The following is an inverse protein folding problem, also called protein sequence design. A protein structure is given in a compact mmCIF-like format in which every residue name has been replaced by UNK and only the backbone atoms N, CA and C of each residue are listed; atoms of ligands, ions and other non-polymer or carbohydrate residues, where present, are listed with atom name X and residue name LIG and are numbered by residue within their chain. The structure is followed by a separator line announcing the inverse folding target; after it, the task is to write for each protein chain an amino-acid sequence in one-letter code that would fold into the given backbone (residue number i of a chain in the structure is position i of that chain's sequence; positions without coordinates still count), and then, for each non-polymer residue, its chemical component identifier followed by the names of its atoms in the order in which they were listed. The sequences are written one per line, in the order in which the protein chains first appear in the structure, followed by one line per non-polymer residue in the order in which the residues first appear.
data_IF_573596507571
#
_entry.id   IF_573596507571
#
_cell.length_a   1.000
_cell.length_b   1.000
_cell.length_c   1.000
_cell.angle_alpha   90.00
_cell.angle_beta   90.00
_cell.angle_gamma   90.00
#
_symmetry.space_group_name_H-M   'P 1'
#
loop_
_entity.id
_entity.type
_entity.pdbx_description
1 polymer ?
#
# COMPACT_ATOMS: atom_id res chain seq x y z
N UNK A 1 7.44 13.19 27.65
CA UNK A 1 7.66 11.67 28.12
C UNK A 1 8.16 11.66 26.80
N UNK A 2 9.59 10.89 26.66
CA UNK A 2 10.43 10.40 25.99
C UNK A 2 9.49 9.26 24.94
N UNK A 3 9.61 10.18 23.53
CA UNK A 3 8.72 9.29 22.38
C UNK A 3 9.95 7.85 22.11
N UNK A 4 9.14 6.52 22.58
CA UNK A 4 9.58 5.61 22.70
C UNK A 4 9.21 4.60 21.51
N UNK A 5 10.28 3.98 20.75
CA UNK A 5 9.61 3.15 19.34
C UNK A 5 9.27 1.84 20.33
N UNK A 6 7.58 1.55 20.35
CA UNK A 6 6.98 0.28 20.32
C UNK A 6 7.31 -0.79 19.36
N UNK A 7 7.42 -1.71 19.46
CA UNK A 7 6.94 -2.63 18.11
C UNK A 7 6.08 -3.71 18.80
N UNK A 8 5.40 -4.27 17.93
CA UNK A 8 4.40 -5.18 17.95
C UNK A 8 4.48 -6.21 17.10
N UNK A 9 5.03 -7.34 17.48
CA UNK A 9 4.95 -8.69 16.40
C UNK A 9 3.71 -9.75 16.72
N UNK A 10 3.68 -9.17 15.45
CA UNK A 10 1.93 -10.19 15.20
C UNK A 10 2.09 -10.14 13.35
N UNK A 11 0.83 -10.88 13.05
CA UNK A 11 0.60 -11.51 11.84
C UNK A 11 -0.44 -10.57 11.93
N UNK A 12 -0.31 -10.00 10.65
CA UNK A 12 -1.56 -8.44 10.69
C UNK A 12 -2.78 -9.44 9.45
N UNK A 13 -3.85 -9.29 9.58
CA UNK A 13 -4.96 -9.61 9.01
C UNK A 13 -5.95 -8.10 8.96
N UNK A 14 -6.74 -8.51 8.35
CA UNK A 14 -8.15 -7.85 8.25
C UNK A 14 -8.60 -8.18 9.57
N UNK A 15 -9.18 -8.61 10.22
CA UNK A 15 -9.74 -8.75 11.54
C UNK A 15 -8.99 -8.59 12.49
N UNK A 16 -7.82 -8.30 12.73
CA UNK A 16 -7.10 -7.64 13.43
C UNK A 16 -6.42 -6.35 13.29
N UNK A 17 -6.30 -5.79 12.49
CA UNK A 17 -5.85 -4.70 12.44
C UNK A 17 -6.27 -3.48 13.16
N UNK A 18 -7.50 -3.30 12.88
CA UNK A 18 -8.20 -2.11 13.78
C UNK A 18 -8.41 -2.69 15.53
N UNK A 19 -7.65 -3.37 16.21
CA UNK A 19 -8.01 -3.67 17.38
C UNK A 19 -6.14 -3.20 18.34
N UNK A 20 -5.38 -3.79 17.09
CA UNK A 20 -3.99 -3.80 17.38
C UNK A 20 -3.49 -2.24 17.50
N UNK A 21 -4.47 -1.44 16.31
CA UNK A 21 -3.92 0.05 16.32
C UNK A 21 -4.48 0.68 18.14
N UNK A 22 -5.96 0.21 18.00
CA UNK A 22 -6.33 0.69 19.44
C UNK A 22 -5.61 0.40 21.08
N UNK A 23 -5.64 -0.98 20.89
CA UNK A 23 -4.95 -1.34 21.63
C UNK A 23 -3.69 -0.88 22.24
N UNK A 24 -3.06 -0.09 21.23
CA UNK A 24 -1.57 0.56 20.88
C UNK A 24 -1.18 1.89 20.89
N UNK A 25 -2.50 2.41 21.32
CA UNK A 25 -2.67 4.13 21.52
C UNK A 25 -3.15 5.15 20.50
N UNK A 26 -3.31 4.07 19.05
CA UNK A 26 -3.85 4.65 18.34
C UNK A 26 -5.48 4.68 17.63
N UNK A 27 -5.62 5.94 17.44
CA UNK A 27 -7.19 6.01 17.20
C UNK A 27 -7.20 7.57 16.59
N UNK A 28 -8.70 7.01 15.71
CA UNK A 28 -8.89 8.88 15.02
C UNK A 28 -7.52 9.49 14.13
N UNK A 29 -7.45 10.51 13.93
CA UNK A 29 -6.13 11.06 13.26
C UNK A 29 -4.72 10.79 13.45
N UNK A 30 -3.66 10.08 12.71
CA UNK A 30 -1.97 9.94 12.89
C UNK A 30 -1.85 10.67 11.83
N UNK A 31 -0.22 10.85 12.31
CA UNK A 31 0.71 11.63 10.85
C UNK A 31 0.97 10.58 9.78
N UNK A 32 1.27 9.47 9.68
CA UNK A 32 1.56 8.42 8.99
C UNK A 32 1.23 7.25 8.96
N UNK A 33 0.99 6.43 7.82
CA UNK A 33 0.75 5.03 8.46
C UNK A 33 1.62 4.52 6.81
N UNK A 34 2.22 3.23 6.97
CA UNK A 34 3.15 2.70 6.32
C UNK A 34 2.71 1.21 6.29
N UNK A 35 2.24 0.66 5.07
CA UNK A 35 1.89 -0.47 4.62
C UNK A 35 2.85 -1.12 3.80
N UNK A 36 3.33 -2.17 3.78
CA UNK A 36 4.16 -3.31 3.82
C UNK A 36 4.16 -4.71 4.50
N UNK A 37 3.31 -5.88 3.64
CA UNK A 37 2.86 -6.84 5.07
C UNK A 37 3.05 -7.75 3.50
N UNK A 38 3.65 -7.82 2.27
CA UNK A 38 3.95 -8.79 1.80
C UNK A 38 3.02 -9.72 0.94
N UNK A 39 1.52 -8.95 0.77
CA UNK A 39 0.48 -9.41 0.42
C UNK A 39 -0.80 -9.21 0.50
N UNK A 40 -1.28 -8.79 1.48
CA UNK A 40 -2.57 -8.82 1.69
C UNK A 40 -3.24 -6.51 2.35
N UNK A 41 -1.95 -6.44 1.58
CA UNK A 41 -1.77 -4.48 1.37
C UNK A 41 -3.08 -3.95 1.37
N UNK A 42 -3.59 -4.30 0.08
CA UNK A 42 -4.94 -3.46 -0.36
C UNK A 42 -6.08 -4.36 1.02
N UNK A 43 -6.34 -4.74 1.04
CA UNK A 43 -7.37 -5.88 1.85
C UNK A 43 -7.42 -4.75 3.31
N UNK A 44 -6.01 -5.17 4.11
CA UNK A 44 -5.88 -4.85 4.93
C UNK A 44 -5.88 -3.42 5.24
N UNK A 45 -5.87 -2.67 4.03
CA UNK A 45 -5.82 -0.75 4.38
C UNK A 45 -7.35 -0.51 4.05
N UNK A 46 -7.93 -1.48 3.37
CA UNK A 46 -9.46 -1.36 3.10
C UNK A 46 -10.30 -1.34 4.32
N UNK A 47 -9.70 -2.35 5.20
CA UNK A 47 -10.43 -2.92 6.62
C UNK A 47 -9.96 -1.48 7.16
N UNK A 48 -9.14 -1.18 7.27
CA UNK A 48 -8.69 0.05 8.12
C UNK A 48 -9.71 1.41 8.25
N UNK A 49 -10.41 1.11 9.86
CA UNK A 49 -11.37 2.11 10.06
C UNK A 49 -11.05 3.21 11.65
N UNK A 50 -10.14 2.02 12.20
CA UNK A 50 -9.64 2.71 13.48
C UNK A 50 -9.15 4.44 13.31
N UNK A 51 -8.21 4.24 12.59
CA UNK A 51 -6.97 5.63 12.52
C UNK A 51 -7.45 6.62 11.03
N UNK A 52 -7.51 7.67 10.92
CA UNK A 52 -7.07 8.56 9.80
C UNK A 52 -5.98 9.00 9.22
N UNK A 53 -4.87 8.45 9.23
CA UNK A 53 -3.99 9.28 8.50
C UNK A 53 -4.15 10.34 7.51
N UNK A 54 -2.62 10.91 7.71
CA UNK A 54 -2.82 12.33 7.27
C UNK A 54 -2.10 11.48 5.55
N UNK A 55 -1.36 10.58 5.37
CA UNK A 55 -0.64 10.45 4.89
C UNK A 55 -0.61 8.68 4.65
N UNK A 56 -0.61 7.80 3.92
CA UNK A 56 -0.56 6.56 3.69
C UNK A 56 0.24 6.49 2.26
N UNK A 57 1.19 5.38 2.56
CA UNK A 57 2.17 4.99 2.10
C UNK A 57 1.99 3.30 2.01
N UNK A 58 1.94 2.72 0.86
CA UNK A 58 1.24 1.41 0.64
C UNK A 58 2.47 0.84 -0.62
N UNK A 59 2.60 -0.29 -0.71
CA UNK A 59 3.83 -1.09 -1.69
C UNK A 59 2.44 -1.44 -3.00
N UNK A 60 2.79 -0.68 -4.09
CA UNK A 60 2.03 -1.82 -5.07
C UNK A 60 2.99 -2.51 -6.25
N UNK A 61 2.07 -3.51 -6.62
CA UNK A 61 2.89 -4.27 -7.67
C UNK A 61 2.90 -3.66 -9.00
N UNK A 62 4.31 -3.70 -9.27
CA UNK A 62 4.82 -2.97 -10.09
C UNK A 62 4.57 -3.57 -11.49
N UNK A 63 4.35 -4.63 -11.35
CA UNK A 63 3.79 -6.08 -12.57
C UNK A 63 2.79 -5.26 -13.14
N UNK A 64 1.77 -4.52 -13.15
CA UNK A 64 0.78 -4.03 -13.42
C UNK A 64 0.47 -2.79 -13.99
N UNK A 65 0.66 -2.56 -14.98
CA UNK A 65 0.83 -1.60 -15.84
C UNK A 65 -1.04 -0.47 -15.80
N UNK A 66 -1.59 0.60 -15.44
CA UNK A 66 -2.56 0.97 -15.21
C UNK A 66 -3.00 0.65 -16.72
N UNK A 67 -4.36 0.85 -17.03
CA UNK A 67 -5.30 0.69 -16.17
C UNK A 67 -5.49 -0.55 -15.46
N UNK A 68 -4.91 -1.17 -15.58
CA UNK A 68 -5.26 -2.87 -14.46
C UNK A 68 -5.39 -2.67 -12.98
N UNK A 69 -6.81 -3.56 -12.53
CA UNK A 69 -7.53 -3.09 -11.38
C UNK A 69 -7.50 -4.35 -10.85
N UNK A 70 -6.02 -4.94 -10.55
CA UNK A 70 -5.63 -6.41 -9.77
C UNK A 70 -5.55 -5.91 -8.50
N UNK A 71 -5.88 -7.06 -7.70
CA UNK A 71 -5.29 -7.52 -6.25
C UNK A 71 -5.53 -8.71 -6.15
N UNK A 72 -4.64 -9.39 -5.40
CA UNK A 72 -4.15 -10.91 -4.87
C UNK A 72 -5.67 -10.86 -3.70
N UNK A 73 -6.30 -12.47 -4.25
CA UNK A 73 -7.38 -12.53 -3.14
C UNK A 73 -7.26 -12.78 -1.91
N UNK A 74 -7.68 -12.32 -1.22
CA UNK A 74 -7.65 -11.91 0.37
C UNK A 74 -7.64 -13.51 0.87
N UNK A 75 -6.11 -13.67 1.93
CA UNK A 75 -6.14 -15.21 2.43
C UNK A 75 -5.19 -14.81 3.72
N UNK A 76 -5.93 -14.80 5.18
CA UNK A 76 -5.72 -14.53 6.25
C UNK A 76 -3.93 -15.28 6.18
N UNK A 77 -3.86 -16.27 5.93
CA UNK A 77 -2.89 -17.00 6.26
C UNK A 77 -1.56 -16.67 5.07
N UNK A 78 -1.88 -15.74 3.74
CA UNK A 78 -0.86 -15.49 2.80
C UNK A 78 0.52 -15.01 3.56
N UNK A 79 1.09 -15.66 2.96
CA UNK A 79 2.86 -15.89 3.37
C UNK A 79 3.75 -15.88 1.74
N UNK A 80 4.05 -14.76 1.42
CA UNK A 80 4.99 -14.33 0.42
C UNK A 80 5.58 -15.11 0.37
N UNK A 81 6.05 -16.08 -0.85
CA UNK A 81 7.18 -16.61 -1.66
C UNK A 81 8.34 -16.32 -2.27
N UNK A 82 8.09 -15.20 -2.24
CA UNK A 82 9.11 -14.25 -3.51
C UNK A 82 8.89 -13.85 -4.22
N UNK A 83 7.43 -14.36 -4.91
CA UNK A 83 7.30 -14.56 -6.54
C UNK A 83 6.53 -12.92 -6.67
N UNK A 84 6.11 -12.89 -8.07
CA UNK A 84 5.30 -11.54 -8.25
C UNK A 84 3.89 -11.36 -7.84
N UNK A 85 3.02 -12.58 -7.01
CA UNK A 85 2.19 -12.48 -6.42
C UNK A 85 1.93 -12.07 -5.26
N UNK A 86 1.84 -10.56 -5.07
CA UNK A 86 2.11 -9.67 -3.80
C UNK A 86 0.90 -8.59 -4.53
N UNK A 87 0.54 -8.00 -3.09
CA UNK A 87 0.04 -6.65 -3.41
C UNK A 87 -1.13 -6.50 -4.12
N UNK A 88 -1.38 -5.39 -4.42
CA UNK A 88 -2.40 -5.10 -5.54
C UNK A 88 -1.67 -3.61 -6.12
N UNK A 89 -1.87 -4.07 -8.13
CA UNK A 89 -1.74 -2.86 -9.04
C UNK A 89 -2.08 -0.88 -8.36
N UNK A 90 -0.83 -0.33 -8.67
CA UNK A 90 -1.60 0.47 -8.93
C UNK A 90 -2.99 1.94 -8.66
N UNK A 91 -3.65 0.92 -9.75
CA UNK A 91 -4.61 1.61 -10.12
C UNK A 91 -5.76 0.90 -9.23
N UNK A 92 -5.85 -0.31 -8.43
CA UNK A 92 -6.78 -0.54 -7.54
C UNK A 92 -6.59 0.47 -6.30
N UNK A 93 -4.99 0.55 -5.51
CA UNK A 93 -4.85 1.20 -4.80
C UNK A 93 -5.49 3.13 -4.98
N UNK A 94 -5.06 3.55 -6.48
CA UNK A 94 -6.33 4.20 -6.72
C UNK A 94 -7.42 5.04 -6.33
N UNK A 95 -8.31 3.77 -6.81
CA UNK A 95 -9.60 3.36 -6.32
C UNK A 95 -9.99 3.20 -5.19
N UNK A 96 -9.36 2.02 -4.40
CA UNK A 96 -9.39 2.17 -2.75
C UNK A 96 -9.08 3.61 -1.88
N UNK A 97 -8.23 3.89 -2.43
CA UNK A 97 -7.61 5.45 -1.47
C UNK A 97 -8.93 6.22 -2.10
N UNK A 98 -9.63 6.58 -3.39
CA UNK A 98 -10.39 7.71 -3.47
C UNK A 98 -11.45 6.98 -2.83
N UNK A 99 -12.31 5.77 -2.54
CA UNK A 99 -13.16 5.28 -2.10
C UNK A 99 -12.70 5.94 -0.43
N UNK A 100 -11.86 5.53 0.07
CA UNK A 100 -11.27 5.98 1.62
C UNK A 100 -11.05 7.59 1.84
N UNK A 101 -11.29 8.29 0.69
CA UNK A 101 -10.84 10.03 0.96
C UNK A 101 -9.30 10.37 0.57
N UNK A 102 -8.66 9.69 0.01
CA UNK A 102 -7.41 9.63 -0.40
C UNK A 102 -6.60 10.12 -1.97
N UNK A 103 -5.98 10.77 -2.06
CA UNK A 103 -5.53 11.07 -3.65
C UNK A 103 -4.09 10.48 -3.59
N UNK A 104 -3.98 9.69 -4.59
CA UNK A 104 -2.89 9.26 -5.15
C UNK A 104 -1.85 10.57 -5.85
N UNK A 105 -1.14 11.30 -4.96
CA UNK A 105 -0.24 12.04 -5.18
C UNK A 105 1.25 12.05 -5.59
N UNK A 106 1.86 10.18 -5.86
CA UNK A 106 2.87 10.23 -6.80
C UNK A 106 3.04 8.17 -5.97
N UNK A 107 4.49 8.12 -6.92
CA UNK A 107 4.92 7.13 -6.31
C UNK A 107 6.36 7.09 -6.29
N UNK A 108 7.37 6.30 -5.63
CA UNK A 108 8.58 6.34 -5.54
C UNK A 108 9.41 5.96 -7.34
N UNK A 109 10.39 6.69 -7.50
CA UNK A 109 10.97 6.35 -8.70
C UNK A 109 11.44 4.73 -8.71
N UNK A 110 11.38 3.80 -8.10
CA UNK A 110 11.92 2.90 -8.07
C UNK A 110 10.54 1.45 -8.69
N UNK A 111 9.45 2.36 -8.77
CA UNK A 111 8.32 1.44 -8.65
C UNK A 111 7.83 0.89 -7.30
N UNK A 112 7.58 1.14 -6.02
CA UNK A 112 7.65 0.43 -5.25
C UNK A 112 6.42 0.71 -4.54
N UNK A 113 6.59 1.90 -3.82
CA UNK A 113 5.83 2.69 -3.18
C UNK A 113 4.76 3.52 -3.52
N UNK A 114 3.86 3.60 -3.48
CA UNK A 114 2.41 4.89 -3.67
C UNK A 114 2.52 5.50 -2.57
N UNK A 115 2.16 6.82 -2.94
CA UNK A 115 1.80 7.74 -1.61
C UNK A 115 0.39 8.63 -1.73
N UNK A 116 0.22 8.74 -0.80
CA UNK A 116 -1.72 8.97 -1.10
C UNK A 116 -1.67 10.38 0.75
N UNK A 117 -2.56 11.20 0.23
CA UNK A 117 -2.68 12.40 0.91
C UNK A 117 -4.21 12.68 1.32
N UNK A 118 -4.93 12.70 2.51
CA UNK A 118 -6.05 12.66 2.77
C UNK A 118 -7.02 13.96 1.83
N UNK A 119 -7.47 13.99 1.50
CA UNK A 119 -8.25 14.71 0.18
C UNK A 119 -8.18 15.87 1.09
N UNK A 120 -8.30 16.66 1.93
CA UNK A 120 -8.78 17.68 2.61
C UNK A 120 -7.21 18.40 2.97
N UNK A 121 -6.51 17.82 2.83
CA UNK A 121 -4.83 17.99 2.65
C UNK A 121 -4.01 18.08 1.74
N UNK A 122 -5.06 17.78 0.32
CA UNK A 122 -4.17 18.13 -0.92
C UNK A 122 -3.95 19.73 -1.32
N UNK A 123 -4.82 20.30 -0.85
CA UNK A 123 -4.82 21.66 -2.00
C UNK A 123 -4.13 21.66 -2.67
N UNK A 124 -3.27 22.68 -3.04
CA UNK A 124 -1.98 23.45 -4.27
C UNK A 124 -1.08 22.53 -3.94
N UNK A 125 -0.83 21.62 -3.14
CA UNK A 125 0.44 21.43 -2.46
C UNK A 125 1.15 20.31 -3.89
N UNK A 126 0.18 19.72 -4.47
CA UNK A 126 0.43 18.68 -5.00
C UNK A 126 0.01 18.64 -6.55
N UNK A 127 0.85 17.97 -7.65
CA UNK A 127 0.36 18.12 -9.05
C UNK A 127 -0.60 17.11 -9.51
N UNK A 128 -1.76 17.78 -9.97
CA UNK A 128 -2.74 16.63 -11.29
C UNK A 128 -2.68 16.68 -11.96
N UNK A 129 -2.96 15.79 -13.13
CA UNK A 129 -4.13 14.38 -12.32
C UNK A 129 -3.39 13.50 -10.89
N UNK A 130 -3.93 12.95 -10.12
CA UNK A 130 -4.32 12.22 -9.20
C UNK A 130 -4.40 11.11 -9.45
N UNK A 131 -4.08 10.37 -11.02
CA UNK A 131 -4.54 9.08 -11.23
C UNK A 131 -2.73 8.20 -11.43
N UNK A 132 -3.15 6.86 -11.63
CA UNK A 132 -2.26 6.01 -11.53
C UNK A 132 -1.36 5.74 -12.72
N UNK A 133 -2.13 6.60 -13.75
CA UNK A 133 -1.87 6.79 -15.61
C UNK A 133 -0.52 8.12 -15.41
N UNK A 134 -0.79 8.65 -14.58
CA UNK A 134 0.39 9.70 -14.30
C UNK A 134 1.43 9.64 -13.35
N UNK A 135 1.37 8.63 -12.18
CA UNK A 135 2.08 8.43 -11.32
C UNK A 135 2.46 7.29 -11.19
N UNK A 136 2.30 6.16 -11.92
CA UNK A 136 2.67 4.91 -12.29
C UNK A 136 4.43 4.86 -12.36
N UNK A 137 5.29 4.52 -12.10
CA UNK A 137 6.40 4.12 -12.38
C UNK A 137 7.03 2.67 -12.35
N UNK A 138 7.54 1.86 -13.51
CA UNK A 138 7.81 0.60 -13.70
C UNK A 138 9.26 0.18 -12.59
N UNK A 139 9.14 -1.34 -12.08
CA UNK A 139 10.42 -1.74 -11.63
C UNK A 139 11.87 -1.19 -12.68
N UNK A 140 12.30 -0.57 -11.23
CA UNK A 140 13.43 -0.15 -11.92
C UNK A 140 14.30 -0.68 -10.93
N UNK A 141 14.61 -2.09 -10.72
CA UNK A 141 15.38 -2.52 -9.80
C UNK A 141 16.96 -2.53 -9.67
N UNK A 142 17.51 -1.66 -10.71
CA UNK A 142 18.81 -1.12 -10.80
C UNK A 142 18.88 0.15 -10.02
N UNK A 143 17.97 0.78 -9.21
CA UNK A 143 18.20 1.35 -7.96
C UNK A 143 18.01 1.13 -6.84
N UNK A 144 17.74 -0.36 -6.89
CA UNK A 144 17.52 -1.21 -5.68
C UNK A 144 18.74 -2.10 -5.59
N UNK A 145 19.74 -1.61 -4.46
CA UNK A 145 20.96 -2.32 -4.01
C UNK A 145 20.95 -3.72 -3.98
N UNK A 146 19.46 -4.47 -3.32
CA UNK A 146 19.30 -5.76 -2.72
C UNK A 146 18.86 -6.26 -3.71
N UNK A 147 18.31 -5.51 -4.75
CA UNK A 147 17.82 -6.65 -6.29
C UNK A 147 18.95 -6.61 -7.48
N UNK A 148 19.65 -7.25 -7.19
CA UNK A 148 20.76 -7.75 -8.01
C UNK A 148 20.78 -8.00 -9.83
N UNK A 149 19.99 -8.02 -10.34
CA UNK A 149 19.47 -8.04 -11.36
C UNK A 149 18.02 -8.81 -11.81
N UNK A 150 17.78 -9.29 -10.94
CA UNK A 150 16.37 -10.36 -10.93
C UNK A 150 14.70 -9.45 -10.44
N UNK A 151 13.71 -9.32 -11.33
CA UNK A 151 12.50 -9.17 -10.39
C UNK A 151 12.18 -10.73 -9.98
N UNK A 152 10.84 -10.09 -10.07
CA UNK A 152 10.16 -11.36 -8.42
C UNK A 152 9.61 -12.63 -9.99
N UNK A 153 9.63 -14.15 -9.29
CA UNK A 153 9.84 -15.21 -9.90
C UNK A 153 8.23 -15.15 -10.69
N UNK A 154 8.09 -15.43 -11.95
CA UNK A 154 6.08 -15.28 -12.23
C UNK A 154 5.52 -16.59 -10.82
N UNK A 155 4.55 -16.33 -10.81
CA UNK A 155 3.38 -16.87 -10.06
C UNK A 155 2.00 -16.50 -10.37
N UNK A 156 1.10 -17.64 -11.05
CA UNK A 156 -0.26 -17.56 -11.57
C UNK A 156 -1.15 -16.74 -10.32
N UNK A 157 -0.68 -17.05 -9.33
CA UNK A 157 -2.09 -16.70 -8.17
C UNK A 157 -3.11 -16.73 -8.42
N UNK A 158 -3.98 -16.64 -7.36
CA UNK A 158 -5.11 -15.84 -7.62
C UNK A 158 -5.71 -14.32 -7.44
N UNK A 159 -5.85 -13.72 -8.60
CA UNK A 159 -5.63 -12.27 -9.10
C UNK A 159 -7.36 -12.05 -9.17
N UNK A 160 -8.10 -10.84 -8.47
CA UNK A 160 -9.34 -10.76 -8.20
C UNK A 160 -9.49 -9.14 -8.48
N UNK A 161 -10.68 -8.44 -9.14
CA UNK A 161 -10.89 -7.15 -9.54
C UNK A 161 -10.83 -6.53 -7.95
N UNK A 162 -10.09 -5.00 -7.49
CA UNK A 162 -9.39 -4.07 -6.74
C UNK A 162 -10.57 -2.92 -6.64
#
# INVERSE_FOLDING_TARGET
MPIALTVVNQFITVENINDLFVQNGFEGEIDLLCIDIDGNDYHVWNAIESVSPRVVVIEYNDKFHPPVNWTIAYNPAHEWRGTDYFGASLKALEILGLKKGYRLVGSNLAGVNAFFVREDLVGDRFAAPFTAENDYHPPRYYLLPFYSQLGHQPDSGEWVEG
#
